data_IF_341444919194
#
_entry.id   IF_341444919194
#
_cell.length_a   1.000
_cell.length_b   1.000
_cell.length_c   1.000
_cell.angle_alpha   90.00
_cell.angle_beta   90.00
_cell.angle_gamma   90.00
#
_symmetry.space_group_name_H-M   'P 1'
#
loop_
_entity.id
_entity.type
_entity.pdbx_description
1 polymer ?
#
# COMPACT_ATOMS: atom_id res chain seq x y z
N UNK A 1 8.38 18.55 11.81
CA UNK A 1 7.57 17.25 11.16
C UNK A 1 7.02 16.42 12.39
N UNK A 2 5.70 16.25 12.33
CA UNK A 2 5.60 15.04 13.42
C UNK A 2 6.18 14.23 13.04
N UNK A 3 6.58 13.13 13.95
CA UNK A 3 6.83 11.64 13.43
C UNK A 3 5.19 10.75 13.12
N UNK A 4 5.84 10.23 12.19
CA UNK A 4 5.45 9.10 11.56
C UNK A 4 4.73 7.68 12.80
N UNK A 5 3.13 8.05 13.26
CA UNK A 5 3.01 6.66 13.91
C UNK A 5 2.91 5.30 13.17
N UNK A 6 3.17 4.48 13.50
CA UNK A 6 3.76 3.27 12.74
C UNK A 6 2.71 2.22 13.38
N UNK A 7 1.48 1.74 13.17
CA UNK A 7 0.77 0.61 13.94
C UNK A 7 1.43 -0.60 14.09
N UNK A 8 1.85 -1.36 14.83
CA UNK A 8 2.71 -2.95 15.15
C UNK A 8 1.49 -4.03 14.53
N UNK A 9 0.41 -3.66 14.75
CA UNK A 9 -0.78 -4.78 14.80
C UNK A 9 -0.87 -4.71 12.81
N UNK A 10 -0.96 -3.75 12.41
CA UNK A 10 -1.03 -3.38 11.05
C UNK A 10 0.56 -4.37 10.45
N UNK A 11 1.74 -4.02 10.74
CA UNK A 11 2.88 -4.78 10.28
C UNK A 11 2.79 -6.40 10.72
N UNK A 12 2.26 -6.73 12.01
CA UNK A 12 2.40 -8.07 11.98
C UNK A 12 1.23 -9.02 10.81
N UNK A 13 0.50 -8.51 10.62
CA UNK A 13 -1.17 -8.80 9.62
C UNK A 13 -0.33 -8.73 8.50
N UNK A 14 0.68 -7.40 7.76
CA UNK A 14 1.18 -7.48 6.47
C UNK A 14 2.42 -8.83 6.07
N UNK A 15 2.86 -8.79 7.51
CA UNK A 15 4.10 -9.99 7.74
C UNK A 15 3.36 -11.36 7.54
N UNK A 16 2.19 -11.58 7.99
CA UNK A 16 1.39 -12.80 8.13
C UNK A 16 1.31 -13.36 7.17
N UNK A 17 0.65 -12.27 5.75
CA UNK A 17 0.59 -12.38 4.41
C UNK A 17 1.47 -12.36 3.80
N UNK A 18 2.78 -12.03 3.63
CA UNK A 18 3.77 -12.18 3.20
C UNK A 18 4.40 -13.92 3.49
N UNK A 19 4.16 -13.81 4.65
CA UNK A 19 4.65 -15.78 4.95
C UNK A 19 3.75 -16.89 4.42
N UNK A 20 2.12 -16.34 4.56
CA UNK A 20 1.66 -16.98 3.70
C UNK A 20 1.64 -17.34 1.50
N UNK A 21 2.72 -16.42 1.07
CA UNK A 21 2.82 -16.28 -0.33
C UNK A 21 4.69 -17.08 -0.30
N UNK A 22 4.83 -17.60 1.24
CA UNK A 22 6.28 -18.45 1.21
C UNK A 22 7.75 -17.42 0.52
N UNK A 23 7.44 -16.15 1.05
CA UNK A 23 8.44 -15.15 1.70
C UNK A 23 9.21 -15.68 3.45
N UNK A 24 10.26 -15.61 3.50
CA UNK A 24 11.27 -15.60 4.11
C UNK A 24 10.58 -14.86 5.44
N UNK A 25 10.77 -15.21 6.84
CA UNK A 25 10.14 -14.26 8.33
C UNK A 25 11.05 -13.10 7.67
N UNK A 26 11.82 -12.77 7.63
CA UNK A 26 12.95 -11.67 7.34
C UNK A 26 12.48 -10.58 6.33
N UNK A 27 12.32 -10.93 5.72
CA UNK A 27 12.11 -10.66 4.34
C UNK A 27 10.64 -10.07 4.25
N UNK A 28 9.54 -10.67 4.99
CA UNK A 28 7.97 -10.60 5.51
C UNK A 28 7.81 -9.41 6.38
N UNK A 29 8.85 -9.49 7.41
CA UNK A 29 8.67 -8.16 8.37
C UNK A 29 9.17 -6.97 7.55
N UNK A 30 10.33 -7.09 7.01
CA UNK A 30 10.68 -5.62 6.16
C UNK A 30 9.19 -5.52 5.13
N UNK A 31 8.34 -5.86 4.91
CA UNK A 31 7.72 -5.75 3.75
C UNK A 31 6.61 -5.21 4.71
N UNK A 32 6.18 -5.85 5.86
CA UNK A 32 5.00 -5.08 6.97
C UNK A 32 5.18 -4.05 7.13
N UNK A 33 6.90 -3.68 7.76
CA UNK A 33 7.13 -2.40 7.94
C UNK A 33 6.92 -1.08 6.70
N UNK A 34 7.12 -1.95 5.53
CA UNK A 34 7.44 -1.01 4.32
C UNK A 34 5.72 -0.35 3.98
N UNK A 35 5.05 -1.59 3.96
CA UNK A 35 3.58 -1.42 3.69
C UNK A 35 3.24 -0.33 4.65
N UNK A 36 3.01 -0.73 5.77
CA UNK A 36 2.62 0.05 7.16
C UNK A 36 2.85 1.63 6.81
N UNK A 37 4.57 1.88 6.37
CA UNK A 37 5.29 3.14 6.12
C UNK A 37 4.54 4.08 4.99
N UNK A 38 4.60 3.40 4.04
CA UNK A 38 3.59 3.86 2.78
C UNK A 38 2.32 4.11 2.96
N UNK A 39 0.92 3.58 3.63
CA UNK A 39 0.26 3.50 3.80
C UNK A 39 0.04 4.77 5.02
N UNK A 40 1.01 5.45 6.10
CA UNK A 40 0.99 6.19 6.77
C UNK A 40 1.23 7.68 6.51
N UNK A 41 2.85 7.86 5.61
CA UNK A 41 2.95 8.17 4.71
C UNK A 41 1.69 9.48 3.56
N UNK A 42 1.44 8.19 2.90
CA UNK A 42 0.48 8.59 2.07
C UNK A 42 -0.92 9.18 2.62
N UNK A 43 -1.08 8.71 3.84
CA UNK A 43 -2.60 9.35 4.65
C UNK A 43 -2.00 10.30 5.32
N UNK A 44 -0.98 11.19 5.37
CA UNK A 44 -0.58 12.05 5.79
C UNK A 44 -0.19 13.18 5.02
N UNK A 45 -0.72 12.79 3.52
CA UNK A 45 -0.70 13.84 2.68
C UNK A 45 0.40 13.77 1.78
N UNK A 46 1.56 13.11 1.89
CA UNK A 46 2.34 13.18 1.37
C UNK A 46 2.42 12.63 -0.27
N UNK A 47 2.97 12.90 -1.59
CA UNK A 47 3.26 12.57 -2.58
C UNK A 47 4.01 11.11 -2.12
N UNK A 48 4.03 10.20 -2.24
CA UNK A 48 4.79 9.08 -2.09
C UNK A 48 5.14 8.34 -3.47
N UNK A 49 6.36 8.06 -3.98
CA UNK A 49 6.46 7.14 -4.97
C UNK A 49 7.09 5.55 -4.76
N UNK A 50 6.65 4.85 -5.25
CA UNK A 50 6.26 3.51 -4.92
C UNK A 50 6.50 2.46 -5.86
N UNK A 51 6.93 1.30 -6.10
CA UNK A 51 6.77 0.31 -7.10
C UNK A 51 6.27 -0.75 -6.22
N UNK A 52 6.05 -1.90 -7.16
CA UNK A 52 4.72 -3.43 -7.14
C UNK A 52 4.84 -4.08 -8.50
N UNK A 53 4.77 -5.35 -8.28
CA UNK A 53 4.70 -6.53 -8.97
C UNK A 53 3.92 -6.69 -9.59
N UNK A 54 3.34 -6.34 -10.76
CA UNK A 54 1.85 -7.04 -11.47
C UNK A 54 2.00 -8.29 -11.51
N UNK A 55 0.22 -9.14 -12.13
CA UNK A 55 0.20 -10.50 -12.11
C UNK A 55 0.75 -11.07 -13.50
N UNK A 56 1.01 -9.85 -14.09
CA UNK A 56 1.89 -10.62 -15.81
C UNK A 56 3.93 -10.39 -15.36
N UNK A 57 3.82 -10.42 -13.82
CA UNK A 57 5.33 -9.89 -13.52
C UNK A 57 5.81 -8.44 -14.02
N UNK A 58 5.17 -7.99 -14.52
CA UNK A 58 6.23 -6.30 -14.75
C UNK A 58 5.93 -5.24 -13.45
N UNK A 59 6.95 -4.66 -13.78
CA UNK A 59 6.95 -3.93 -12.36
C UNK A 59 6.17 -2.73 -13.20
N UNK A 60 5.44 -2.17 -11.84
CA UNK A 60 4.94 -0.44 -11.96
C UNK A 60 5.56 0.36 -11.02
N UNK A 61 6.21 0.98 -11.42
CA UNK A 61 5.95 2.22 -10.64
C UNK A 61 4.80 3.14 -10.67
N UNK A 62 4.32 3.78 -9.62
CA UNK A 62 3.11 4.35 -9.25
C UNK A 62 3.43 6.06 -8.11
N UNK A 63 2.64 6.60 -8.05
CA UNK A 63 2.57 8.09 -7.34
C UNK A 63 1.42 7.82 -7.08
N UNK A 64 1.26 7.45 -5.49
CA UNK A 64 -0.28 7.24 -5.01
C UNK A 64 -0.71 8.18 -3.43
N UNK A 65 -1.61 8.47 -3.61
CA UNK A 65 -2.02 8.69 -1.89
C UNK A 65 -3.17 8.08 -1.14
N UNK A 66 -3.66 8.84 -0.08
CA UNK A 66 -4.65 8.16 0.44
C UNK A 66 -5.07 9.23 1.78
N UNK A 67 -5.20 10.58 1.22
CA UNK A 67 -5.11 11.60 2.04
C UNK A 67 -7.06 11.30 1.97
N UNK A 68 -7.15 11.66 2.94
CA UNK A 68 -8.83 11.50 3.21
C UNK A 68 -9.40 12.29 2.60
N UNK A 69 -9.27 13.87 2.14
CA UNK A 69 -10.19 14.00 1.43
C UNK A 69 -10.16 13.51 -0.24
N UNK A 70 -8.90 13.46 -0.77
CA UNK A 70 -8.97 12.77 -2.01
C UNK A 70 -9.66 11.58 -2.11
N UNK A 71 -9.84 10.61 -1.37
CA UNK A 71 -10.01 9.68 -1.20
C UNK A 71 -12.16 9.41 -1.10
N UNK A 72 -12.24 10.30 -0.08
CA UNK A 72 -13.57 10.68 -0.08
C UNK A 72 -13.99 10.78 -0.87
N UNK A 73 -13.44 12.32 -2.06
CA UNK A 73 -14.10 12.78 -3.48
C UNK A 73 -13.97 11.71 -4.48
N UNK A 74 -12.68 10.52 -4.74
CA UNK A 74 -13.21 9.66 -5.54
C UNK A 74 -13.83 8.26 -4.85
N UNK A 75 -14.21 8.09 -4.19
CA UNK A 75 -15.23 6.71 -3.43
C UNK A 75 -16.58 6.83 -4.71
N UNK A 76 -16.73 5.61 -5.43
CA UNK A 76 -17.69 5.28 -6.51
C UNK A 76 -18.58 4.77 -5.81
N UNK A 77 -19.83 4.33 -5.68
CA UNK A 77 -20.56 3.20 -5.52
C UNK A 77 -20.07 2.51 -4.21
N UNK A 78 -21.42 1.42 -3.37
CA UNK A 78 -21.27 1.14 -2.21
C UNK A 78 -20.88 -0.23 -1.92
N UNK A 79 -19.92 -0.63 -3.03
CA UNK A 79 -19.47 -2.31 -2.69
C UNK A 79 -18.28 -2.17 -1.93
N UNK A 80 -17.98 -3.49 -1.26
CA UNK A 80 -16.94 -3.77 -0.71
C UNK A 80 -15.64 -3.19 -1.00
N UNK A 81 -15.15 -2.30 -0.45
CA UNK A 81 -13.40 -2.13 -0.83
C UNK A 81 -12.31 -3.02 -1.25
N UNK A 82 -11.68 -2.92 -2.20
CA UNK A 82 -10.32 -3.83 -2.28
C UNK A 82 -9.74 -4.30 -1.26
N UNK A 83 -9.15 -3.33 0.28
CA UNK A 83 -8.61 -3.44 0.91
C UNK A 83 -9.04 -4.65 1.72
N UNK A 84 -10.48 -4.84 1.76
CA UNK A 84 -10.59 -6.34 2.90
C UNK A 84 -10.57 -7.55 1.69
N UNK A 85 -10.06 -7.31 0.91
CA UNK A 85 -9.24 -9.12 -0.35
C UNK A 85 -7.83 -9.05 -1.01
N UNK A 86 -7.33 -8.08 0.55
CA UNK A 86 -5.39 -8.36 0.80
C UNK A 86 -5.08 -7.52 -0.13
N UNK A 87 -5.38 -6.37 -0.62
CA UNK A 87 -4.95 -5.61 -1.51
C UNK A 87 -4.96 -4.02 -0.88
N UNK A 88 -3.60 -3.66 -0.98
CA UNK A 88 -3.45 -2.22 -1.21
C UNK A 88 -4.08 -1.28 -1.79
N UNK A 89 -5.24 -0.70 -1.45
CA UNK A 89 -6.06 0.14 -2.60
C UNK A 89 -5.51 1.75 -2.09
N UNK A 90 -5.12 2.16 -3.55
CA UNK A 90 -4.39 3.56 -3.70
C UNK A 90 -5.09 4.75 -4.74
N UNK A 91 -4.83 6.22 -4.36
CA UNK A 91 -5.26 6.96 -5.71
C UNK A 91 -4.40 7.02 -6.51
N UNK A 92 -3.91 6.74 -7.28
CA UNK A 92 -2.66 7.10 -8.17
C UNK A 92 -2.95 8.50 -8.76
N UNK A 93 -2.01 9.29 -8.91
CA UNK A 93 -2.13 10.89 -9.08
C UNK A 93 -1.66 10.47 -10.29
N UNK A 94 -0.97 9.96 -10.87
CA UNK A 94 -0.72 9.92 -12.72
C UNK A 94 -1.80 9.64 -13.21
N UNK A 95 -2.87 8.89 -13.12
CA UNK A 95 -3.55 8.42 -13.93
C UNK A 95 -5.68 8.82 -13.05
N UNK A 96 -5.28 9.56 -11.71
CA UNK A 96 -6.53 9.83 -11.40
C UNK A 96 -7.42 9.21 -11.47
N UNK A 97 -7.39 8.09 -10.71
CA UNK A 97 -7.92 6.83 -10.61
C UNK A 97 -7.75 5.77 -9.42
N UNK A 98 -8.86 5.03 -9.01
CA UNK A 98 -8.55 4.15 -8.19
C UNK A 98 -7.61 2.69 -8.16
N UNK A 99 -6.85 2.41 -8.50
CA UNK A 99 -5.93 1.28 -8.41
C UNK A 99 -5.85 0.53 -7.08
N UNK A 100 -5.43 -0.59 -7.11
CA UNK A 100 -4.70 -1.51 -6.14
C UNK A 100 -3.98 -2.85 -6.34
N UNK A 101 -2.85 -3.16 -5.64
CA UNK A 101 -2.16 -4.65 -6.07
C UNK A 101 -2.00 -4.75 -4.46
N UNK A 102 -2.09 -6.39 -4.68
CA UNK A 102 -1.72 -7.83 -3.73
C UNK A 102 -0.20 -6.88 -2.58
N UNK A 103 -0.60 -7.00 -1.39
CA UNK A 103 0.48 -6.39 -0.35
C UNK A 103 1.97 -6.75 -0.25
N UNK A 104 1.93 -8.36 -0.82
CA UNK A 104 2.55 -9.22 -0.74
C UNK A 104 3.94 -8.50 -2.07
N UNK A 105 3.11 -8.06 -2.80
CA UNK A 105 4.03 -7.69 -3.65
C UNK A 105 4.31 -6.40 -3.74
N UNK A 106 4.46 -5.70 -2.61
CA UNK A 106 5.37 -4.50 -2.45
C UNK A 106 6.61 -4.47 -2.28
N UNK A 107 7.42 -3.72 -3.70
CA UNK A 107 8.95 -4.25 -3.64
C UNK A 107 9.95 -2.60 -2.89
N UNK A 108 9.25 -1.83 -3.07
CA UNK A 108 9.68 -0.86 -2.45
C UNK A 108 8.81 0.80 -2.80
N UNK A 109 10.12 1.71 -1.19
CA UNK A 109 9.34 3.12 -1.69
C UNK A 109 10.40 3.38 -2.56
N UNK A 110 10.50 4.65 -3.50
CA UNK A 110 11.03 4.88 -4.29
C UNK A 110 11.69 6.56 -4.52
N UNK A 111 11.31 6.97 -3.40
CA UNK A 111 11.65 8.34 -2.92
C UNK A 111 12.65 9.22 -3.38
#
# INVERSE_FOLDING_TARGET
MKALVINTNNIIENTIKCVHHNIDVPTSLSKGVMLETLKQRMMRGEVVRFCYQKLDGSIRFAVGTLQIDVVKANVIGSGVPKKFFGMFAYIDLQKMAWRAFKEERLIGIVD
#
